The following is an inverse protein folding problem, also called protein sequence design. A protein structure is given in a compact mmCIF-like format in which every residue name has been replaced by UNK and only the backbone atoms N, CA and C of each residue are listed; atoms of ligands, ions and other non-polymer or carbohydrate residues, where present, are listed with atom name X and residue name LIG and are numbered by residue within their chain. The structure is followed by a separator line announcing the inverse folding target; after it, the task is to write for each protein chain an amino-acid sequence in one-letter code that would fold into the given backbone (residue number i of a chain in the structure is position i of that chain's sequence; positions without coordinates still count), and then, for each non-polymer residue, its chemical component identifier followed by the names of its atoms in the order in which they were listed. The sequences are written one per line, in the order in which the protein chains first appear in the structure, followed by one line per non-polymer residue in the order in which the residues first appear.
data_IF_910771650881
#
_entry.id   IF_910771650881
#
_cell.length_a   1.000
_cell.length_b   1.000
_cell.length_c   1.000
_cell.angle_alpha   90.00
_cell.angle_beta   90.00
_cell.angle_gamma   90.00
#
_symmetry.space_group_name_H-M   'P 1'
#
loop_
_entity.id
_entity.type
_entity.pdbx_description
1 polymer ?
#
# COMPACT_ATOMS: atom_id res chain seq x y z
N UNK A 1 -1.77 25.45 17.25
CA UNK A 1 -1.83 25.18 18.93
C UNK A 1 -1.43 24.09 18.63
N UNK A 2 -1.00 23.52 19.61
CA UNK A 2 -0.21 22.10 20.03
C UNK A 2 -1.55 22.24 21.64
N UNK A 3 -1.81 20.79 21.55
CA UNK A 3 -2.53 20.49 22.76
C UNK A 3 -2.23 18.45 23.36
N UNK A 4 -2.34 18.20 24.13
CA UNK A 4 -2.65 16.94 24.95
C UNK A 4 -3.33 16.64 25.75
N UNK A 5 -4.65 15.31 26.01
CA UNK A 5 -5.45 14.68 26.90
C UNK A 5 -6.11 13.87 26.21
N UNK A 6 -7.09 13.36 27.27
CA UNK A 6 -7.46 11.87 27.43
C UNK A 6 -8.96 12.59 25.50
N UNK A 7 -8.79 12.09 24.57
CA UNK A 7 -10.10 12.06 23.62
C UNK A 7 -11.03 11.38 24.09
N UNK A 8 -12.23 11.58 24.49
CA UNK A 8 -13.18 11.07 24.95
C UNK A 8 -14.69 11.13 24.63
N UNK A 9 -15.65 10.13 24.69
CA UNK A 9 -16.75 10.20 24.61
C UNK A 9 -17.91 9.70 25.67
N UNK A 10 -19.23 10.32 25.30
CA UNK A 10 -19.84 9.45 26.36
C UNK A 10 -21.14 8.64 26.02
N UNK A 11 -20.84 8.28 24.56
CA UNK A 11 -21.83 7.20 23.73
C UNK A 11 -21.49 6.37 23.89
N UNK A 12 -22.51 5.67 23.92
CA UNK A 12 -22.89 3.57 23.71
C UNK A 12 -22.47 3.33 21.98
N UNK A 13 -21.87 2.75 22.02
CA UNK A 13 -21.43 2.29 20.18
C UNK A 13 -21.86 0.80 20.75
N UNK A 14 -23.17 0.79 20.21
CA UNK A 14 -23.35 -0.76 19.84
C UNK A 14 -23.67 -1.80 18.33
N UNK A 15 -22.79 -3.00 18.46
CA UNK A 15 -23.38 -4.35 17.61
C UNK A 15 -24.42 -5.03 17.65
N UNK A 16 -25.41 -4.67 17.01
CA UNK A 16 -26.54 -5.33 17.51
C UNK A 16 -26.34 -6.86 16.85
N UNK A 17 -26.04 -7.33 16.29
CA UNK A 17 -25.43 -8.42 15.86
C UNK A 17 -24.88 -9.19 16.96
N UNK A 18 -23.96 -8.92 17.49
CA UNK A 18 -23.37 -9.61 18.80
C UNK A 18 -23.83 -9.24 20.05
N UNK A 19 -24.51 -8.21 19.88
CA UNK A 19 -25.02 -7.95 21.26
C UNK A 19 -24.46 -7.08 22.00
N UNK A 20 -23.36 -6.55 21.64
CA UNK A 20 -22.43 -5.65 22.80
C UNK A 20 -22.79 -4.09 22.94
N UNK A 21 -22.74 -3.54 23.70
CA UNK A 21 -22.75 -2.20 23.85
C UNK A 21 -21.56 -1.51 24.49
N UNK A 22 -20.63 -0.79 24.35
CA UNK A 22 -19.47 -0.36 24.71
C UNK A 22 -19.35 0.97 24.78
N UNK A 23 -18.66 1.60 25.57
CA UNK A 23 -18.44 3.34 25.26
C UNK A 23 -17.11 3.67 24.98
N UNK A 24 -17.29 3.86 23.49
CA UNK A 24 -16.00 3.55 22.85
C UNK A 24 -15.71 5.14 21.43
N UNK A 25 -14.59 5.58 21.45
CA UNK A 25 -14.39 6.52 20.16
C UNK A 25 -15.20 5.70 18.92
N UNK A 26 -14.39 4.27 18.78
CA UNK A 26 -14.64 3.76 17.40
C UNK A 26 -15.07 2.21 17.67
N UNK A 27 -16.13 1.42 17.25
CA UNK A 27 -16.17 -0.08 17.24
C UNK A 27 -16.42 -0.72 15.76
N UNK A 28 -15.41 -1.33 15.54
CA UNK A 28 -15.14 -1.93 14.24
C UNK A 28 -15.43 -3.15 14.37
N UNK A 29 -16.28 -4.33 13.70
CA UNK A 29 -16.86 -5.07 13.58
C UNK A 29 -16.08 -5.85 12.13
N UNK A 30 -15.37 -6.63 11.98
CA UNK A 30 -14.41 -7.39 10.89
C UNK A 30 -15.47 -8.88 10.54
N UNK A 31 -15.39 -8.99 9.34
CA UNK A 31 -15.92 -10.25 9.11
C UNK A 31 -15.36 -10.31 7.69
N UNK A 32 -14.74 -11.86 8.05
CA UNK A 32 -14.05 -12.26 6.65
C UNK A 32 -14.91 -13.70 6.19
N UNK A 33 -14.98 -13.92 4.97
CA UNK A 33 -15.61 -14.93 4.37
C UNK A 33 -14.51 -15.92 3.78
N UNK A 34 -14.78 -17.19 4.03
CA UNK A 34 -14.30 -18.47 3.32
C UNK A 34 -14.42 -18.64 1.59
N UNK A 35 -13.32 -18.22 0.86
CA UNK A 35 -13.71 -17.91 -0.38
C UNK A 35 -12.33 -18.60 -1.63
N UNK A 36 -13.12 -18.55 -2.27
CA UNK A 36 -11.61 -19.23 -3.33
C UNK A 36 -11.37 -18.13 -4.21
N UNK A 37 -10.13 -17.64 -4.54
CA UNK A 37 -9.60 -16.31 -5.28
C UNK A 37 -8.61 -16.66 -6.33
N UNK A 38 -9.02 -16.10 -7.50
CA UNK A 38 -8.38 -16.39 -8.16
C UNK A 38 -7.30 -15.54 -8.88
N UNK A 39 -5.73 -16.15 -9.06
CA UNK A 39 -4.42 -15.20 -9.05
C UNK A 39 -4.18 -15.72 -10.31
N UNK A 40 -3.62 -14.39 -11.18
CA UNK A 40 -3.07 -14.67 -12.61
C UNK A 40 -1.94 -14.19 -12.60
N UNK A 41 -1.00 -15.13 -13.37
CA UNK A 41 0.19 -14.90 -13.51
C UNK A 41 0.38 -14.92 -15.13
N UNK A 42 1.08 -13.71 -15.66
CA UNK A 42 0.89 -13.27 -17.28
C UNK A 42 2.88 -13.61 -17.24
N UNK A 43 3.24 -14.67 -18.06
CA UNK A 43 4.74 -14.83 -18.48
C UNK A 43 4.65 -14.42 -20.32
N UNK A 44 5.42 -13.26 -20.48
CA UNK A 44 5.89 -12.98 -21.97
C UNK A 44 7.21 -13.68 -22.49
N UNK A 45 6.97 -14.21 -23.63
CA UNK A 45 7.95 -14.88 -24.10
C UNK A 45 8.20 -13.84 -25.90
N UNK A 46 9.69 -13.88 -25.90
CA UNK A 46 9.71 -13.06 -27.11
C UNK A 46 9.83 -14.73 -28.35
N UNK A 47 9.44 -14.22 -29.03
CA UNK A 47 9.96 -15.04 -30.42
C UNK A 47 10.78 -14.56 -31.25
N UNK A 48 11.59 -15.43 -32.23
CA UNK A 48 11.68 -15.04 -33.28
C UNK A 48 11.12 -14.30 -34.69
N UNK A 49 11.92 -13.02 -34.71
CA UNK A 49 10.99 -12.05 -35.70
C UNK A 49 9.81 -10.73 -35.17
N UNK A 50 10.61 -10.53 -33.98
CA UNK A 50 9.33 -9.47 -32.95
C UNK A 50 8.08 -9.97 -32.22
N UNK A 51 7.44 -11.07 -32.51
CA UNK A 51 6.33 -11.56 -32.11
C UNK A 51 6.52 -11.66 -30.67
N UNK A 52 5.58 -11.59 -29.63
CA UNK A 52 5.33 -11.78 -28.14
C UNK A 52 4.61 -13.16 -28.03
N UNK A 53 4.62 -14.03 -27.50
CA UNK A 53 3.52 -15.00 -26.78
C UNK A 53 3.52 -14.54 -25.60
N UNK A 54 2.37 -14.20 -24.88
CA UNK A 54 1.26 -14.16 -23.70
C UNK A 54 1.10 -15.93 -23.40
N UNK A 55 1.98 -15.98 -22.46
CA UNK A 55 1.07 -17.16 -21.47
C UNK A 55 0.45 -16.03 -20.49
N UNK A 56 -0.92 -16.71 -20.18
CA UNK A 56 -1.44 -16.34 -18.79
C UNK A 56 -1.63 -17.73 -18.22
N UNK A 57 -1.24 -17.77 -16.61
CA UNK A 57 -1.50 -19.34 -16.34
C UNK A 57 -2.33 -18.49 -15.00
N UNK A 58 -3.31 -19.26 -14.69
CA UNK A 58 -5.17 -19.21 -13.77
C UNK A 58 -4.67 -20.01 -12.44
N UNK A 59 -4.42 -19.48 -11.46
CA UNK A 59 -4.15 -20.31 -10.37
C UNK A 59 -5.48 -20.13 -9.23
N UNK A 60 -6.60 -21.30 -8.47
CA UNK A 60 -7.12 -21.06 -7.59
C UNK A 60 -6.62 -21.36 -6.26
N UNK A 61 -7.20 -20.88 -5.55
CA UNK A 61 -6.38 -20.53 -3.70
C UNK A 61 -7.61 -20.09 -3.01
N UNK A 62 -8.05 -21.16 -2.16
CA UNK A 62 -8.99 -20.44 -0.59
C UNK A 62 -8.14 -19.96 0.13
N UNK A 63 -9.20 -18.84 0.40
CA UNK A 63 -8.88 -17.67 0.96
C UNK A 63 -9.75 -16.64 2.00
N UNK A 64 -9.36 -16.06 2.96
CA UNK A 64 -10.40 -15.39 3.73
C UNK A 64 -10.50 -13.81 3.19
N UNK A 65 -11.48 -13.53 2.89
CA UNK A 65 -11.55 -12.24 2.16
C UNK A 65 -12.70 -11.21 3.47
N UNK A 66 -12.73 -10.33 3.38
CA UNK A 66 -13.70 -9.81 3.96
C UNK A 66 -14.20 -8.71 3.07
N UNK A 67 -14.62 -9.53 1.52
CA UNK A 67 -15.03 -8.66 0.73
C UNK A 67 -15.82 -9.78 -0.06
N UNK A 68 -16.93 -10.26 -0.86
CA UNK A 68 -17.67 -11.26 -1.44
C UNK A 68 -16.51 -11.03 -2.92
N UNK A 69 -16.14 -12.68 -2.77
CA UNK A 69 -15.28 -12.95 -4.22
C UNK A 69 -16.36 -13.30 -5.17
N UNK A 70 -16.80 -12.22 -6.10
CA UNK A 70 -17.12 -12.69 -7.75
C UNK A 70 -16.15 -13.97 -8.30
N UNK A 71 -16.87 -15.22 -8.45
CA UNK A 71 -16.17 -16.02 -9.32
C UNK A 71 -16.79 -16.11 -10.42
N UNK A 72 -18.09 -14.73 -11.09
CA UNK A 72 -18.59 -15.20 -12.31
C UNK A 72 -17.65 -14.67 -13.57
N UNK A 73 -16.16 -14.13 -13.03
CA UNK A 73 -15.34 -13.76 -13.73
C UNK A 73 -13.96 -14.54 -13.66
N UNK A 74 -14.04 -15.80 -13.51
CA UNK A 74 -13.11 -16.46 -13.09
C UNK A 74 -13.01 -16.92 -14.74
N UNK A 75 -11.63 -17.62 -14.52
CA UNK A 75 -11.41 -17.93 -16.16
C UNK A 75 -11.90 -19.24 -16.18
N UNK A 76 -11.85 -20.23 -15.09
CA UNK A 76 -12.55 -21.58 -14.84
C UNK A 76 -13.45 -21.93 -13.50
N UNK A 77 -14.37 -21.46 -13.75
CA UNK A 77 -15.39 -20.92 -12.22
C UNK A 77 -15.88 -22.81 -12.22
N UNK A 78 -15.95 -23.82 -13.09
CA UNK A 78 -16.42 -24.76 -12.37
C UNK A 78 -15.14 -25.25 -12.03
N UNK A 79 -15.78 -26.19 -10.03
CA UNK A 79 -14.81 -26.36 -9.09
C UNK A 79 -14.45 -25.04 -8.15
N UNK A 80 -14.87 -24.30 -8.32
CA UNK A 80 -14.31 -22.61 -7.90
C UNK A 80 -15.26 -21.61 -7.34
N UNK A 81 -16.52 -22.33 -7.24
CA UNK A 81 -17.76 -21.40 -6.80
C UNK A 81 -17.93 -21.14 -5.70
N UNK A 82 -17.82 -19.71 -5.33
CA UNK A 82 -18.16 -19.54 -4.57
C UNK A 82 -19.71 -19.04 -3.82
N UNK A 83 -20.01 -18.68 -2.86
CA UNK A 83 -21.50 -18.25 -2.44
C UNK A 83 -21.94 -16.92 -3.03
N UNK A 84 -22.93 -16.61 -3.39
CA UNK A 84 -23.69 -15.62 -3.99
C UNK A 84 -24.21 -14.77 -2.69
N UNK A 85 -23.71 -14.33 -1.71
CA UNK A 85 -23.80 -13.38 -0.68
C UNK A 85 -23.20 -13.89 0.56
N UNK A 86 -22.66 -12.63 1.28
CA UNK A 86 -22.17 -13.02 2.89
C UNK A 86 -23.25 -12.29 3.69
N UNK A 87 -23.60 -13.49 4.83
CA UNK A 87 -24.53 -13.37 5.08
C UNK A 87 -24.60 -12.28 6.33
N UNK A 88 -23.61 -11.49 6.27
CA UNK A 88 -23.24 -10.87 7.27
C UNK A 88 -21.91 -10.08 6.85
N UNK A 89 -21.46 -8.75 7.13
CA UNK A 89 -20.91 -8.05 6.53
C UNK A 89 -20.00 -7.23 7.33
N UNK A 90 -18.62 -6.69 7.54
CA UNK A 90 -17.58 -5.69 8.62
C UNK A 90 -18.78 -4.68 8.03
N UNK A 91 -18.59 -3.65 9.79
CA UNK A 91 -19.15 -2.67 10.11
C UNK A 91 -17.88 -1.77 11.05
N UNK A 92 -17.81 -0.59 10.50
CA UNK A 92 -17.08 0.42 11.40
C UNK A 92 -18.15 1.36 11.95
N UNK A 93 -18.88 1.85 13.49
CA UNK A 93 -19.09 3.07 13.55
C UNK A 93 -18.66 3.27 14.32
N UNK A 94 -18.40 5.04 14.31
CA UNK A 94 -17.57 6.09 15.59
C UNK A 94 -18.82 6.83 16.14
N UNK A 95 -18.60 6.93 17.44
CA UNK A 95 -19.03 7.98 17.73
C UNK A 95 -19.08 9.43 17.63
N UNK A 96 -19.84 10.32 17.38
CA UNK A 96 -20.78 11.60 16.86
C UNK A 96 -20.05 12.54 18.09
N UNK A 97 -19.53 12.65 19.17
CA UNK A 97 -18.77 13.29 19.87
C UNK A 97 -17.86 13.04 20.64
N UNK A 98 -16.87 13.61 20.10
CA UNK A 98 -15.29 12.71 20.92
C UNK A 98 -14.74 14.38 20.84
N UNK A 99 -14.64 14.26 22.69
CA UNK A 99 -14.22 15.60 23.00
C UNK A 99 -12.25 15.54 23.45
N UNK A 100 -11.21 16.55 22.97
CA UNK A 100 -10.17 16.58 24.18
C UNK A 100 -9.85 17.79 24.55
N UNK A 101 -10.41 17.65 26.23
CA UNK A 101 -10.86 18.36 27.30
C UNK A 101 -12.32 19.04 26.48
N UNK A 102 -12.06 20.78 26.50
CA UNK A 102 -12.88 21.45 26.17
C UNK A 102 -13.44 21.25 24.46
N UNK A 103 -12.58 21.21 23.63
CA UNK A 103 -12.10 20.78 22.29
C UNK A 103 -13.02 19.76 21.44
N UNK A 104 -14.05 19.97 20.52
CA UNK A 104 -14.61 19.00 19.99
C UNK A 104 -14.13 18.29 18.57
N UNK A 105 -13.54 17.08 18.34
CA UNK A 105 -12.64 16.54 17.37
C UNK A 105 -13.38 16.62 16.34
N UNK A 106 -13.18 16.95 15.06
CA UNK A 106 -13.75 16.60 13.79
C UNK A 106 -13.24 15.44 13.77
N UNK A 107 -14.25 14.83 12.16
CA UNK A 107 -14.14 13.71 12.07
C UNK A 107 -12.62 13.18 11.54
N UNK A 108 -11.86 14.13 10.72
CA UNK A 108 -10.73 13.82 10.21
C UNK A 108 -9.73 13.42 11.18
N UNK A 109 -9.73 13.54 12.75
CA UNK A 109 -9.08 13.93 13.67
C UNK A 109 -9.27 12.79 14.61
N UNK A 110 -10.75 12.29 14.98
CA UNK A 110 -11.26 11.06 15.12
C UNK A 110 -11.06 9.77 14.69
N UNK A 111 -10.98 9.97 13.12
CA UNK A 111 -10.37 8.56 12.44
C UNK A 111 -8.74 8.56 12.06
N UNK A 112 -8.07 9.27 12.94
CA UNK A 112 -6.56 8.79 13.10
C UNK A 112 -6.42 7.95 14.54
N UNK A 113 -7.21 8.32 15.02
CA UNK A 113 -7.21 7.21 16.73
C UNK A 113 -7.78 5.69 16.47
N UNK A 114 -6.19 4.92 15.89
CA UNK A 114 -6.01 4.01 15.31
C UNK A 114 -5.77 2.75 16.12
N UNK A 115 -4.89 2.94 17.52
CA UNK A 115 -5.13 2.55 18.43
C UNK A 115 -6.45 1.53 19.20
N UNK A 116 -6.40 0.32 18.87
CA UNK A 116 -7.78 -0.47 19.19
C UNK A 116 -7.25 -2.00 19.81
N UNK A 117 -8.19 -2.04 20.95
CA UNK A 117 -8.08 -3.63 21.57
C UNK A 117 -9.02 -4.32 20.84
N UNK A 118 -8.30 -5.39 20.80
CA UNK A 118 -9.90 -6.79 20.34
C UNK A 118 -11.17 -6.54 21.98
N UNK A 119 -12.20 -6.88 21.28
CA UNK A 119 -13.28 -7.08 22.15
C UNK A 119 -13.69 -7.88 22.69
N UNK A 120 -13.75 -8.99 24.43
CA UNK A 120 -13.89 -10.38 24.29
C UNK A 120 -15.49 -10.88 23.68
N UNK A 121 -15.09 -11.74 23.11
CA UNK A 121 -16.63 -12.42 22.19
C UNK A 121 -17.21 -13.72 22.84
N UNK A 122 -16.35 -14.16 24.07
CA UNK A 122 -16.90 -15.10 25.11
C UNK A 122 -18.02 -15.10 25.35
N UNK A 123 -18.46 -13.70 25.87
CA UNK A 123 -19.54 -13.97 26.73
C UNK A 123 -21.02 -13.56 25.41
N UNK A 124 -20.44 -13.31 23.66
CA UNK A 124 -21.52 -13.38 23.12
C UNK A 124 -22.51 -14.82 23.12
N UNK A 125 -23.61 -14.59 22.99
CA UNK A 125 -25.19 -15.43 22.94
C UNK A 125 -24.67 -16.39 21.43
N UNK A 126 -23.82 -17.11 21.31
CA UNK A 126 -23.60 -18.28 20.23
C UNK A 126 -24.86 -18.63 19.72
N UNK A 127 -26.32 -19.31 20.71
CA UNK A 127 -26.64 -19.93 19.79
C UNK A 127 -27.68 -19.18 19.43
N UNK A 128 -28.04 -17.76 19.94
CA UNK A 128 -29.16 -16.41 19.24
C UNK A 128 -28.10 -16.05 17.25
N UNK A 129 -26.97 -16.33 17.62
CA UNK A 129 -26.37 -16.21 16.44
C UNK A 129 -26.41 -17.19 15.66
N UNK A 130 -26.32 -18.84 15.79
CA UNK A 130 -26.56 -19.82 15.26
C UNK A 130 -27.97 -19.73 14.40
N UNK A 131 -28.74 -19.14 15.45
CA UNK A 131 -29.96 -19.27 14.79
C UNK A 131 -30.68 -18.04 13.76
N UNK A 132 -29.75 -17.11 13.98
CA UNK A 132 -29.69 -15.71 12.96
C UNK A 132 -29.13 -16.27 11.91
N UNK A 133 -28.08 -17.02 11.91
CA UNK A 133 -27.05 -17.36 10.58
C UNK A 133 -27.40 -18.61 10.24
N UNK A 134 -28.32 -19.41 10.58
CA UNK A 134 -28.20 -21.02 10.31
C UNK A 134 -26.99 -21.78 10.01
N UNK A 135 -26.27 -21.41 10.76
CA UNK A 135 -25.24 -21.93 10.90
C UNK A 135 -24.74 -22.38 12.31
N UNK A 136 -23.55 -23.40 12.66
CA UNK A 136 -22.96 -23.61 14.27
C UNK A 136 -22.12 -22.13 14.53
N UNK A 137 -21.82 -21.83 15.67
CA UNK A 137 -20.80 -20.72 16.06
C UNK A 137 -20.18 -20.81 17.03
N UNK A 138 -18.68 -20.83 17.08
CA UNK A 138 -17.98 -21.09 18.14
C UNK A 138 -16.78 -20.23 18.48
N UNK A 139 -16.36 -20.36 19.68
CA UNK A 139 -15.08 -19.17 19.63
C UNK A 139 -14.14 -20.03 19.47
N UNK A 140 -13.46 -19.26 18.68
CA UNK A 140 -11.95 -19.59 17.88
C UNK A 140 -10.57 -18.85 18.78
N UNK A 141 -9.38 -19.08 18.95
CA UNK A 141 -8.35 -18.13 19.14
C UNK A 141 -9.12 -17.29 20.13
N UNK A 142 -9.44 -17.61 21.18
CA UNK A 142 -10.38 -16.68 22.72
C UNK A 142 -10.71 -15.71 21.95
N UNK A 143 -10.61 -15.32 20.88
CA UNK A 143 -11.38 -13.94 20.65
C UNK A 143 -11.66 -13.52 19.32
N UNK A 144 -12.26 -14.66 18.34
CA UNK A 144 -12.56 -14.62 16.70
C UNK A 144 -14.19 -15.60 17.14
N UNK A 145 -15.02 -15.33 16.21
CA UNK A 145 -16.26 -15.92 16.36
C UNK A 145 -16.37 -16.95 15.14
N UNK A 146 -15.99 -17.89 14.96
CA UNK A 146 -16.23 -18.84 13.48
C UNK A 146 -17.77 -19.23 13.40
N UNK A 147 -17.78 -18.75 12.31
CA UNK A 147 -19.45 -19.71 11.94
C UNK A 147 -19.30 -20.62 10.77
N UNK A 148 -19.49 -21.65 11.00
CA UNK A 148 -19.27 -22.87 9.99
C UNK A 148 -19.20 -24.01 11.53
N UNK A 149 -18.69 -25.34 10.27
CA UNK A 149 -18.97 -26.52 11.31
C UNK A 149 -17.79 -26.98 11.87
N UNK A 150 -16.40 -26.82 11.15
CA UNK A 150 -15.14 -27.02 12.08
C UNK A 150 -14.36 -26.10 11.22
N UNK A 151 -13.67 -24.95 13.08
CA UNK A 151 -12.82 -24.12 12.56
C UNK A 151 -11.42 -24.77 11.93
N UNK A 152 -11.28 -25.76 12.05
CA UNK A 152 -9.82 -26.54 11.83
C UNK A 152 -9.82 -26.87 10.44
N UNK A 153 -11.12 -27.01 9.73
CA UNK A 153 -11.31 -27.65 8.29
C UNK A 153 -12.41 -26.66 7.56
N UNK A 154 -12.29 -25.23 7.45
CA UNK A 154 -12.74 -24.46 6.53
C UNK A 154 -13.13 -24.66 5.49
N UNK A 155 -14.71 -24.04 5.22
CA UNK A 155 -15.61 -24.80 4.15
C UNK A 155 -16.06 -23.12 3.68
N UNK A 156 -15.92 -23.50 2.33
CA UNK A 156 -16.56 -22.32 1.37
C UNK A 156 -17.82 -21.51 2.00
N UNK A 157 -17.76 -20.35 2.19
CA UNK A 157 -18.90 -19.59 2.95
C UNK A 157 -19.01 -19.54 4.23
N UNK A 158 -17.87 -20.42 5.23
CA UNK A 158 -17.73 -20.05 6.70
C UNK A 158 -17.20 -18.65 7.02
N UNK A 159 -17.64 -18.35 7.92
CA UNK A 159 -17.20 -16.62 8.58
C UNK A 159 -16.02 -16.99 9.18
N UNK A 160 -15.16 -15.80 9.73
CA UNK A 160 -15.09 -15.70 10.78
C UNK A 160 -14.78 -14.06 11.20
N UNK A 161 -16.00 -13.49 12.38
CA UNK A 161 -16.13 -12.31 12.72
C UNK A 161 -15.09 -11.93 14.05
N UNK A 162 -14.52 -11.23 13.86
CA UNK A 162 -13.62 -10.55 14.66
C UNK A 162 -14.42 -9.00 15.47
N UNK A 163 -14.45 -8.14 16.58
CA UNK A 163 -14.16 -7.39 17.05
C UNK A 163 -13.72 -6.11 17.68
N UNK A 164 -12.94 -4.66 17.10
CA UNK A 164 -12.09 -4.36 17.70
C UNK A 164 -13.07 -2.95 18.03
N UNK A 165 -12.03 -2.64 19.57
CA UNK A 165 -12.69 -0.83 19.61
C UNK A 165 -11.54 -0.08 20.22
N UNK A 166 -11.95 1.55 19.51
CA UNK A 166 -10.78 2.31 19.78
C UNK A 166 -11.42 2.89 21.45
N UNK A 167 -11.29 2.80 22.36
CA UNK A 167 -11.25 3.46 23.80
C UNK A 167 -10.69 4.68 23.70
N UNK A 168 -11.46 5.34 24.70
CA UNK A 168 -11.02 6.68 25.44
C UNK A 168 -9.96 6.44 25.66
N UNK A 169 -8.97 7.76 25.15
CA UNK A 169 -7.20 7.18 25.08
C UNK A 169 -6.92 8.78 24.81
N UNK A 170 -5.42 9.03 25.63
CA UNK A 170 -4.70 10.01 25.30
C UNK A 170 -4.22 10.18 23.79
N UNK A 171 -4.29 11.48 23.52
CA UNK A 171 -3.71 12.04 21.65
C UNK A 171 -3.42 13.25 21.98
N UNK A 172 -2.18 13.57 21.37
CA UNK A 172 -1.88 14.38 20.96
C UNK A 172 -2.03 15.43 20.05
N UNK A 173 -1.96 16.39 19.43
CA UNK A 173 -3.57 16.83 18.51
C UNK A 173 -2.27 18.60 18.23
N UNK A 174 -2.25 18.32 16.56
CA UNK A 174 -1.08 20.02 16.18
C UNK A 174 -2.63 20.44 15.11
N UNK A 175 -2.96 21.37 15.41
CA UNK A 175 -4.09 21.76 14.28
C UNK A 175 -4.37 23.22 14.75
N UNK A 176 -5.02 23.94 14.01
CA UNK A 176 -5.56 25.53 14.34
C UNK A 176 -6.70 24.99 15.20
N UNK A 177 -7.13 26.30 15.86
CA UNK A 177 -8.16 26.27 16.99
C UNK A 177 -9.36 27.00 16.25
N UNK A 178 -10.26 26.50 15.93
CA UNK A 178 -11.42 27.87 15.47
C UNK A 178 -12.46 27.57 16.58
N UNK A 179 -13.15 28.56 17.24
CA UNK A 179 -14.28 28.37 18.62
C UNK A 179 -13.75 26.87 19.51
N UNK A 180 -14.29 26.06 19.49
CA UNK A 180 -13.95 25.24 20.45
C UNK A 180 -13.78 23.81 19.75
N UNK A 181 -13.40 24.27 17.78
CA UNK A 181 -13.25 23.05 17.29
C UNK A 181 -11.84 22.96 16.77
N UNK A 182 -11.79 22.22 16.05
CA UNK A 182 -9.73 21.86 15.65
C UNK A 182 -10.12 22.07 13.76
N UNK A 183 -9.06 22.53 13.00
CA UNK A 183 -8.91 22.85 11.71
C UNK A 183 -7.29 22.77 11.32
N UNK A 184 -7.39 22.70 10.22
CA UNK A 184 -6.12 22.63 9.26
C UNK A 184 -5.71 23.96 9.35
N UNK A 185 -4.20 23.82 9.86
CA UNK A 185 -3.23 25.22 9.44
C UNK A 185 -3.13 25.52 8.17
N UNK A 186 -3.45 26.08 7.50
CA UNK A 186 -2.57 26.55 6.38
C UNK A 186 -1.03 27.13 6.70
N UNK A 187 0.23 26.87 6.10
CA UNK A 187 1.42 27.10 6.30
C UNK A 187 1.63 27.71 5.22
N UNK A 188 2.49 29.29 5.49
CA UNK A 188 2.58 30.10 4.37
C UNK A 188 3.11 29.35 3.09
N UNK A 189 4.04 27.75 2.98
CA UNK A 189 4.37 27.50 2.13
C UNK A 189 3.51 26.91 1.00
N UNK A 190 2.31 26.67 1.35
CA UNK A 190 1.22 26.09 0.98
C UNK A 190 0.81 25.00 1.42
N UNK A 191 1.36 24.13 2.24
CA UNK A 191 1.12 23.25 3.22
C UNK A 191 0.06 23.07 4.26
N UNK A 192 -0.85 22.01 4.72
CA UNK A 192 -1.96 22.34 5.21
C UNK A 192 -0.90 21.11 6.39
N UNK A 193 -1.50 21.62 7.60
CA UNK A 193 -0.88 20.89 9.02
C UNK A 193 -2.24 20.65 9.74
N UNK A 194 -2.46 19.14 10.25
CA UNK A 194 -3.09 19.06 10.91
C UNK A 194 -3.13 17.41 11.44
N UNK A 195 -2.06 17.47 12.57
CA UNK A 195 -1.45 15.79 12.80
C UNK A 195 -1.89 15.73 14.32
N UNK A 196 -2.43 14.22 14.53
CA UNK A 196 -2.91 13.54 15.40
C UNK A 196 -2.12 12.36 15.99
N UNK A 197 -1.57 11.95 16.72
CA UNK A 197 -1.04 11.04 17.53
C UNK A 197 -1.45 10.14 18.77
N UNK A 198 -1.43 9.23 18.73
CA UNK A 198 -1.98 8.38 19.70
C UNK A 198 -0.96 8.13 20.98
N UNK A 199 -1.43 8.77 22.24
CA UNK A 199 -0.47 8.98 23.23
C UNK A 199 0.11 10.34 23.52
N UNK A 200 1.09 10.12 24.03
CA UNK A 200 1.61 11.78 24.94
C UNK A 200 2.76 12.04 23.89
N UNK A 201 3.09 12.71 22.89
CA UNK A 201 3.84 13.15 22.39
C UNK A 201 4.04 14.69 22.36
N UNK A 202 5.85 15.17 22.24
CA UNK A 202 5.67 16.46 21.97
C UNK A 202 5.63 17.02 20.93
N UNK A 203 5.04 18.24 20.52
CA UNK A 203 5.14 19.16 19.03
C UNK A 203 6.06 18.66 18.06
N UNK A 204 7.51 18.93 18.88
CA UNK A 204 8.42 18.64 17.92
C UNK A 204 8.49 17.37 17.53
N UNK A 205 8.15 15.99 18.19
CA UNK A 205 8.23 14.44 17.61
C UNK A 205 7.25 14.41 17.07
N UNK A 206 6.15 15.04 17.10
CA UNK A 206 5.40 15.40 15.91
C UNK A 206 5.53 15.99 14.51
N UNK A 207 5.85 16.66 14.44
CA UNK A 207 6.46 17.61 13.47
C UNK A 207 7.24 16.88 12.86
N UNK A 208 8.61 16.27 13.61
CA UNK A 208 9.46 15.29 12.96
C UNK A 208 8.90 14.33 12.70
N UNK A 209 8.29 13.29 13.25
CA UNK A 209 7.58 12.28 12.61
C UNK A 209 6.76 12.21 11.46
N UNK A 210 5.89 13.13 11.23
CA UNK A 210 5.64 14.14 10.13
C UNK A 210 5.85 14.11 9.16
N UNK A 211 7.67 14.88 8.86
CA UNK A 211 8.36 15.45 8.19
C UNK A 211 9.07 13.99 7.65
N UNK A 212 9.48 12.75 8.48
CA UNK A 212 10.15 11.64 7.96
C UNK A 212 9.15 11.04 7.29
N UNK A 213 8.19 10.38 8.02
CA UNK A 213 7.03 9.83 6.99
C UNK A 213 6.64 10.33 5.43
N UNK A 214 6.63 11.83 5.21
CA UNK A 214 6.54 12.26 4.38
C UNK A 214 7.55 12.55 3.17
N UNK A 215 9.02 12.16 4.28
CA UNK A 215 10.41 11.87 3.40
C UNK A 215 10.47 10.61 2.87
N UNK A 216 10.10 9.82 3.63
CA UNK A 216 10.43 8.46 3.21
C UNK A 216 9.36 7.93 2.06
N UNK A 217 8.13 8.66 1.94
CA UNK A 217 7.29 8.01 1.54
C UNK A 217 7.41 8.53 0.16
N UNK A 218 7.89 9.88 -0.07
CA UNK A 218 8.16 10.61 -1.06
C UNK A 218 9.60 9.94 -2.15
N UNK A 219 10.34 9.17 -1.51
CA UNK A 219 11.79 8.74 -1.74
C UNK A 219 11.33 7.14 -2.36
N UNK A 220 10.52 6.79 -1.68
CA UNK A 220 9.74 5.16 -2.27
C UNK A 220 9.13 5.56 -3.27
N UNK A 221 8.00 6.59 -3.54
CA UNK A 221 7.89 6.87 -4.69
C UNK A 221 8.46 7.43 -5.78
N UNK A 222 9.58 7.76 -5.78
CA UNK A 222 10.78 8.33 -6.61
C UNK A 222 11.37 6.94 -6.86
N UNK A 223 11.82 6.36 -6.05
CA UNK A 223 12.63 4.56 -6.34
C UNK A 223 11.22 4.14 -7.30
N UNK A 224 10.13 3.86 -6.86
CA UNK A 224 9.09 3.20 -7.99
C UNK A 224 9.17 3.97 -9.32
N UNK A 225 8.53 5.19 -9.08
CA UNK A 225 8.85 6.11 -10.60
C UNK A 225 9.88 6.21 -11.60
N UNK A 226 11.36 5.91 -10.85
CA UNK A 226 12.50 5.18 -11.62
C UNK A 226 12.43 3.81 -12.05
N UNK A 227 11.99 2.89 -11.49
CA UNK A 227 11.54 1.85 -11.90
C UNK A 227 11.08 1.59 -12.91
N UNK A 228 10.09 2.11 -12.55
CA UNK A 228 8.62 2.62 -13.82
C UNK A 228 9.27 3.03 -15.01
N UNK A 229 10.25 4.05 -14.82
CA UNK A 229 10.59 4.45 -16.19
C UNK A 229 11.54 3.63 -17.20
N UNK A 230 12.92 2.69 -16.38
CA UNK A 230 13.91 1.99 -16.76
C UNK A 230 13.13 1.33 -17.25
N UNK A 231 11.92 0.54 -16.79
CA UNK A 231 11.11 -0.90 -17.36
C UNK A 231 10.24 -0.01 -18.47
N UNK A 232 10.05 0.78 -18.91
CA UNK A 232 9.36 1.66 -19.90
C UNK A 232 10.16 1.56 -20.82
N UNK A 233 10.99 2.01 -20.75
CA UNK A 233 12.25 2.37 -21.72
C UNK A 233 12.98 1.03 -22.35
N UNK A 234 13.02 -0.03 -21.51
CA UNK A 234 13.59 -0.97 -21.69
C UNK A 234 12.11 -1.99 -22.70
N UNK A 235 10.68 -2.04 -22.53
CA UNK A 235 10.13 -2.20 -23.53
C UNK A 235 9.83 -1.17 -24.56
N UNK A 236 10.29 0.06 -24.88
CA UNK A 236 9.74 1.03 -25.52
C UNK A 236 11.20 0.59 -26.90
N UNK A 237 12.61 -0.14 -26.38
CA UNK A 237 13.84 -0.08 -26.96
C UNK A 237 13.89 -1.93 -27.37
N UNK A 238 12.70 -2.98 -27.04
CA UNK A 238 12.58 -4.16 -27.30
C UNK A 238 12.44 -4.24 -28.90
N UNK A 239 11.43 -3.80 -29.91
CA UNK A 239 11.36 -3.59 -31.33
C UNK A 239 12.52 -3.71 -31.81
N UNK A 240 13.95 -2.71 -31.54
CA UNK A 240 14.52 -2.27 -32.05
C UNK A 240 15.70 -3.50 -31.67
N UNK A 241 15.95 -4.11 -30.33
CA UNK A 241 16.63 -4.98 -30.07
C UNK A 241 16.06 -6.28 -31.19
N UNK A 242 15.04 -6.85 -31.38
CA UNK A 242 14.83 -8.15 -32.14
C UNK A 242 14.78 -8.16 -33.60
N UNK A 243 14.83 -6.27 -34.27
CA UNK A 243 15.24 -6.75 -35.37
C UNK A 243 17.02 -6.51 -35.59
N UNK A 244 17.91 -6.41 -34.61
CA UNK A 244 18.81 -6.44 -34.60
C UNK A 244 19.26 -7.72 -34.49
N UNK A 245 18.47 -8.96 -33.65
CA UNK A 245 18.51 -10.28 -33.81
C UNK A 245 18.68 -10.81 -35.05
N UNK A 246 18.23 -10.57 -36.28
CA UNK A 246 18.09 -10.87 -37.40
C UNK A 246 19.68 -11.11 -38.18
N UNK A 247 20.74 -10.61 -37.49
CA UNK A 247 22.00 -10.87 -37.36
C UNK A 247 22.53 -11.97 -36.06
N UNK A 248 23.23 -13.07 -36.78
CA UNK A 248 23.57 -13.84 -35.48
C UNK A 248 24.94 -13.63 -34.43
N UNK A 249 25.41 -12.51 -35.19
CA UNK A 249 26.72 -12.34 -34.60
C UNK A 249 26.30 -10.83 -32.88
N UNK A 250 25.18 -10.07 -33.52
CA UNK A 250 24.69 -8.94 -32.50
C UNK A 250 23.88 -9.38 -31.53
N UNK A 251 23.44 -10.47 -31.38
CA UNK A 251 21.78 -10.64 -30.61
C UNK A 251 22.40 -10.70 -29.03
N UNK A 252 23.56 -11.15 -28.29
CA UNK A 252 24.13 -11.20 -27.13
C UNK A 252 24.48 -9.96 -26.97
N UNK A 253 25.35 -8.92 -27.68
CA UNK A 253 25.35 -7.51 -27.46
C UNK A 253 24.37 -6.08 -27.26
N UNK A 254 22.99 -6.71 -28.24
CA UNK A 254 22.28 -6.08 -28.61
C UNK A 254 21.39 -6.25 -27.12
N UNK A 255 21.37 -7.19 -26.85
CA UNK A 255 20.40 -7.33 -25.56
C UNK A 255 20.76 -7.33 -24.40
N UNK A 256 22.10 -7.23 -24.02
CA UNK A 256 22.51 -6.98 -22.75
C UNK A 256 23.00 -5.65 -22.78
N UNK A 257 23.06 -4.44 -24.14
CA UNK A 257 23.54 -2.84 -24.52
C UNK A 257 21.98 -2.43 -24.33
N UNK A 258 20.90 -3.28 -24.29
CA UNK A 258 19.25 -2.49 -24.70
C UNK A 258 18.87 -2.13 -23.05
N UNK A 259 19.16 -2.89 -22.35
CA UNK A 259 19.21 -2.60 -20.62
C UNK A 259 19.73 -1.72 -20.47
N UNK A 260 20.97 -1.37 -20.95
CA UNK A 260 22.24 -0.80 -19.89
C UNK A 260 21.66 0.71 -21.29
N UNK A 261 20.81 0.67 -21.89
CA UNK A 261 20.38 2.07 -22.48
C UNK A 261 19.53 2.69 -22.03
N UNK A 262 18.37 1.22 -21.66
CA UNK A 262 17.20 1.80 -21.11
C UNK A 262 17.83 2.16 -19.72
N UNK A 263 18.63 1.32 -19.14
CA UNK A 263 19.15 2.25 -17.10
C UNK A 263 19.79 3.86 -17.74
N UNK A 264 20.09 3.99 -18.84
CA UNK A 264 20.85 5.43 -18.55
C UNK A 264 19.70 6.49 -19.48
N UNK A 265 18.74 5.89 -20.23
CA UNK A 265 17.79 6.88 -20.19
C UNK A 265 17.04 6.77 -19.50
N UNK A 266 16.51 5.71 -18.94
CA UNK A 266 15.70 5.82 -17.58
C UNK A 266 15.57 7.09 -16.37
N UNK A 267 17.29 6.67 -15.97
CA UNK A 267 17.70 7.47 -14.93
C UNK A 267 18.18 8.82 -15.80
N UNK A 268 18.45 9.42 -16.69
CA UNK A 268 18.92 10.66 -17.23
C UNK A 268 17.48 11.34 -17.26
N UNK A 269 16.15 10.71 -17.45
CA UNK A 269 15.18 11.51 -17.81
C UNK A 269 14.95 11.68 -16.19
N UNK A 270 14.59 10.19 -14.96
CA UNK A 270 13.94 10.77 -13.74
C UNK A 270 15.00 11.47 -13.17
N UNK A 271 16.56 11.75 -13.32
CA UNK A 271 17.27 12.90 -12.59
C UNK A 271 16.95 14.40 -13.06
N UNK A 272 15.91 14.58 -14.03
CA UNK A 272 16.18 15.85 -14.59
C UNK A 272 14.66 15.96 -14.38
N UNK A 273 13.54 15.24 -14.87
CA UNK A 273 12.29 15.52 -14.40
C UNK A 273 12.30 15.44 -12.57
N UNK A 274 13.06 14.76 -11.66
CA UNK A 274 12.98 15.19 -10.17
C UNK A 274 14.00 16.34 -9.78
N UNK A 275 15.30 16.60 -10.64
CA UNK A 275 15.68 17.79 -10.77
C UNK A 275 14.57 19.36 -10.57
N UNK A 276 13.90 19.39 -11.75
CA UNK A 276 12.70 20.12 -12.36
C UNK A 276 11.36 20.49 -11.03
N UNK A 277 11.05 19.06 -10.61
CA UNK A 277 10.04 19.31 -9.54
C UNK A 277 10.82 19.83 -8.37
N UNK A 278 11.81 19.73 -7.97
CA UNK A 278 12.26 20.15 -6.75
C UNK A 278 12.85 22.04 -6.87
N UNK A 279 13.18 22.20 -7.81
CA UNK A 279 14.25 23.31 -8.11
C UNK A 279 13.29 24.50 -7.56
N UNK A 280 11.82 24.65 -7.25
CA UNK A 280 11.77 25.89 -6.77
C UNK A 280 11.30 25.51 -5.45
N UNK A 281 11.36 24.62 -4.58
CA UNK A 281 11.23 23.80 -3.59
C UNK A 281 12.15 23.54 -2.81
N UNK A 282 13.26 23.24 -2.90
CA UNK A 282 14.67 22.61 -2.65
C UNK A 282 15.80 22.71 -3.83
N UNK A 283 16.49 23.76 -3.99
CA UNK A 283 17.49 24.25 -4.67
C UNK A 283 18.67 23.58 -4.49
N UNK A 284 19.09 23.23 -3.22
CA UNK A 284 20.16 22.58 -3.32
C UNK A 284 20.09 21.06 -3.44
N UNK A 285 19.26 20.26 -3.47
CA UNK A 285 18.74 19.05 -3.88
C UNK A 285 18.59 19.10 -5.23
N UNK A 286 18.43 19.73 -5.80
CA UNK A 286 18.07 19.92 -7.49
C UNK A 286 19.10 19.93 -8.17
N UNK A 287 20.38 20.93 -7.73
CA UNK A 287 21.75 21.45 -7.99
C UNK A 287 22.31 20.11 -7.67
N UNK A 288 22.59 19.56 -6.43
CA UNK A 288 23.48 18.42 -6.61
C UNK A 288 22.95 17.03 -7.64
N UNK A 289 21.52 17.02 -7.74
CA UNK A 289 20.99 16.11 -8.81
C UNK A 289 21.76 16.23 -9.86
N UNK A 290 21.70 17.26 -10.04
CA UNK A 290 22.54 17.72 -11.79
C UNK A 290 23.80 17.49 -11.96
N UNK A 291 24.35 18.19 -10.26
CA UNK A 291 25.97 17.66 -10.71
C UNK A 291 26.10 16.20 -10.71
N UNK A 292 25.43 15.19 -10.03
CA UNK A 292 25.62 14.13 -10.12
C UNK A 292 25.14 13.16 -11.41
N UNK A 293 24.37 14.14 -12.22
CA UNK A 293 24.08 13.39 -13.75
C UNK A 293 25.14 13.90 -14.72
N UNK A 294 25.64 15.41 -14.64
CA UNK A 294 26.79 15.71 -15.03
C UNK A 294 28.37 14.90 -15.14
N UNK A 295 28.29 14.57 -14.00
CA UNK A 295 29.74 14.14 -13.46
C UNK A 295 29.93 12.18 -13.94
N UNK A 296 28.41 12.00 -13.46
CA UNK A 296 28.25 10.89 -14.02
C UNK A 296 28.57 10.39 -15.73
N UNK A 297 27.64 11.23 -16.18
CA UNK A 297 27.68 11.39 -17.72
C UNK A 297 28.86 11.74 -18.05
N UNK A 298 30.46 12.16 -17.44
CA UNK A 298 31.50 13.10 -17.91
C UNK A 298 32.59 11.80 -18.09
N UNK A 299 32.32 11.33 -16.28
CA UNK A 299 33.05 9.83 -15.99
C UNK A 299 32.85 8.82 -17.16
N UNK A 300 31.56 8.43 -17.56
CA UNK A 300 31.44 7.27 -18.61
C UNK A 300 32.00 8.12 -20.10
N UNK A 301 32.26 8.68 -20.47
CA UNK A 301 32.51 9.41 -21.64
C UNK A 301 34.24 9.05 -21.68
N UNK A 302 35.33 9.38 -20.70
CA UNK A 302 36.15 9.54 -20.18
C UNK A 302 36.40 7.65 -20.39
N UNK A 303 35.79 6.50 -19.36
CA UNK A 303 36.30 4.92 -19.69
C UNK A 303 35.89 4.69 -21.08
N UNK A 304 34.68 5.62 -22.13
CA UNK A 304 34.89 5.09 -23.12
C UNK A 304 35.73 5.39 -24.20
N UNK A 305 36.40 6.54 -23.77
CA UNK A 305 37.64 6.79 -24.58
C UNK A 305 38.85 6.20 -24.28
N UNK A 306 39.28 6.06 -23.23
CA UNK A 306 40.10 5.21 -22.39
C UNK A 306 40.49 4.00 -22.71
N UNK A 307 39.18 3.37 -23.19
CA UNK A 307 38.86 1.98 -24.01
C UNK A 307 39.47 1.62 -25.55
N UNK A 308 38.82 2.96 -25.86
CA UNK A 308 39.16 3.10 -27.27
C UNK A 308 40.69 3.38 -27.69
N UNK A 309 41.73 3.88 -26.78
CA UNK A 309 42.78 4.02 -27.04
C UNK A 309 43.91 2.57 -26.89
N UNK A 310 43.36 1.19 -26.86
CA UNK A 310 44.19 0.18 -26.65
C UNK A 310 45.06 0.18 -28.32
N UNK A 311 46.30 0.09 -28.49
CA UNK A 311 46.17 -0.71 -30.07
C UNK A 311 46.28 -1.66 -30.52
N UNK A 312 46.12 -2.61 -31.55
CA UNK A 312 45.90 -3.99 -32.16
C UNK A 312 47.59 -3.92 -32.26
N UNK A 313 48.36 -5.02 -31.57
CA UNK A 313 49.56 -5.27 -31.65
C UNK A 313 49.49 -6.54 -33.07
N UNK A 314 50.28 -5.75 -34.37
CA UNK A 314 50.31 -6.49 -35.62
C UNK A 314 51.36 -7.49 -34.79
N UNK A 315 50.81 -9.03 -35.33
CA UNK A 315 51.87 -10.30 -35.34
C UNK A 315 52.39 -10.55 -36.98
N UNK A 316 54.16 -10.65 -36.37
CA UNK A 316 55.05 -10.49 -37.63
C UNK A 316 54.84 -11.94 -38.56
N UNK A 317 54.72 -12.11 -39.40
CA UNK A 317 54.78 -13.26 -40.25
C UNK A 317 56.55 -13.67 -39.87
N UNK A 318 56.29 -15.03 -39.91
CA UNK A 318 57.24 -15.84 -40.16
C UNK A 318 57.08 -16.81 -41.21
#
# INVERSE_FOLDING_TARGET
MYLSGLATTKENLVDALLGITINAICLNRKVEMYQWQEKTETKTESLLGGSEKKTKTYTYDQTWSESLIDNSHFENPTGHQNPASMAVQSQVQYAKKVTVGDFLLPDDLMKQIQVSRPVNLSQVNKERLKDQLNKPVELSNDNELYVGQDSQHPQLGDLRITLAVVEPQTVSIIAQQTGNTLQAYRAPAGQTVMLLSTGQHSSEEMIHQAQAENTSLAWGLRFVSLFILIWGFSKILTPLVILADVLPFLGSIVRSSSGFAAFLLGTSVWLMMTAIAWFATRPLMSVSLIVIAVVGSYIMIQLKTKRSSDPVTKTPHN
#
